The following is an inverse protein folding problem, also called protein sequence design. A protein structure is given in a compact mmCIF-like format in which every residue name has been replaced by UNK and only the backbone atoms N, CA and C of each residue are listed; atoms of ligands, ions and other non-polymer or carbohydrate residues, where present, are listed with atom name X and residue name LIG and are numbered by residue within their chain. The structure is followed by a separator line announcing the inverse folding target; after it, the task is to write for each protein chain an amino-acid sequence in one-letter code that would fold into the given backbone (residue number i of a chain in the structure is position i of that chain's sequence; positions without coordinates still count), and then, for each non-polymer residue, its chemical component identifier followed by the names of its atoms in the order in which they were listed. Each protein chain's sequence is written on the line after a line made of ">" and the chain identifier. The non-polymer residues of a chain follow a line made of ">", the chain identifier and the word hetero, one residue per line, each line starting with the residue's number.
data_IF_719040432405
#
_entry.id   IF_719040432405
#
_cell.length_a   1.000
_cell.length_b   1.000
_cell.length_c   1.000
_cell.angle_alpha   90.00
_cell.angle_beta   90.00
_cell.angle_gamma   90.00
#
_symmetry.space_group_name_H-M   'P 1'
#
loop_
_entity.id
_entity.type
_entity.pdbx_description
1 polymer ?
#
# COMPACT_ATOMS: atom_id res chain seq x y z
N UNK A 1 7.38 -1.24 18.83
CA UNK A 1 7.21 0.08 19.61
C UNK A 1 6.07 -0.25 18.81
N UNK A 2 4.71 -0.07 19.84
CA UNK A 2 3.22 0.36 19.60
C UNK A 2 3.11 1.93 19.25
N UNK A 3 2.76 2.70 18.29
CA UNK A 3 2.04 3.88 18.04
C UNK A 3 1.09 3.81 19.21
N UNK A 4 0.28 5.00 19.42
CA UNK A 4 -0.69 5.38 20.35
C UNK A 4 -1.98 5.29 19.53
N UNK A 5 -3.23 4.35 19.80
CA UNK A 5 -4.21 4.83 19.05
C UNK A 5 -5.44 4.95 20.20
N UNK A 6 -6.25 6.29 19.68
CA UNK A 6 -7.21 6.56 20.76
C UNK A 6 -6.88 7.20 22.31
N UNK A 7 -7.37 8.00 22.85
CA UNK A 7 -7.04 9.01 23.36
C UNK A 7 -6.88 8.80 24.90
N UNK A 8 -6.60 7.71 24.84
CA UNK A 8 -6.18 6.95 26.42
C UNK A 8 -4.92 6.38 26.96
N UNK A 9 -3.85 6.35 25.42
CA UNK A 9 -2.34 6.01 25.66
C UNK A 9 -2.50 4.33 25.50
N UNK A 10 -3.42 4.01 25.21
CA UNK A 10 -3.18 2.37 24.64
C UNK A 10 -2.47 1.97 23.58
N UNK A 11 -1.51 0.85 24.09
CA UNK A 11 -0.69 0.21 22.96
C UNK A 11 -1.79 -0.17 22.15
N UNK A 12 -1.40 0.58 20.32
CA UNK A 12 -1.35 -0.22 19.16
C UNK A 12 -1.71 -1.85 19.44
N UNK A 13 -2.87 -2.40 18.62
CA UNK A 13 -2.93 -3.63 18.83
C UNK A 13 -3.55 -3.94 17.18
N UNK A 14 -3.90 -5.12 16.33
CA UNK A 14 -4.17 -5.18 15.26
C UNK A 14 -6.14 -4.80 15.71
N UNK A 15 -6.05 -4.97 16.41
CA UNK A 15 -8.14 -5.09 16.93
C UNK A 15 -8.52 -3.57 16.81
N UNK A 16 -7.21 -2.51 17.53
CA UNK A 16 -7.91 -1.24 18.04
C UNK A 16 -7.93 -0.66 16.61
N UNK A 17 -6.45 -0.99 15.49
CA UNK A 17 -6.15 -0.41 14.27
C UNK A 17 -7.24 -0.21 13.62
N UNK A 18 -7.84 -1.70 13.42
CA UNK A 18 -8.86 -2.06 12.15
C UNK A 18 -9.93 -1.39 12.51
N UNK A 19 -10.44 -1.16 13.87
CA UNK A 19 -11.75 -0.68 14.57
C UNK A 19 -11.87 0.89 14.00
N UNK A 20 -10.48 1.73 14.30
CA UNK A 20 -10.63 3.08 14.01
C UNK A 20 -10.47 3.27 12.17
N UNK A 21 -9.86 2.14 11.64
CA UNK A 21 -9.62 2.44 10.35
C UNK A 21 -11.09 1.85 9.55
N UNK A 22 -11.83 1.15 10.24
CA UNK A 22 -13.12 0.67 9.40
C UNK A 22 -13.89 2.34 10.11
N UNK A 23 -14.10 3.46 11.26
CA UNK A 23 -14.36 4.04 11.19
C UNK A 23 -14.38 5.54 10.21
N UNK A 24 -12.95 5.33 10.25
CA UNK A 24 -12.32 6.20 9.26
C UNK A 24 -12.99 5.81 7.43
N UNK A 25 -12.76 4.95 7.50
CA UNK A 25 -13.27 4.49 6.11
C UNK A 25 -14.65 4.51 5.89
N UNK A 26 -15.77 4.38 6.52
CA UNK A 26 -16.90 4.70 6.99
C UNK A 26 -17.39 6.23 6.48
N UNK A 27 -16.68 6.82 6.98
CA UNK A 27 -16.53 8.80 6.96
C UNK A 27 -15.86 9.28 5.72
N UNK A 28 -14.83 8.26 5.21
CA UNK A 28 -14.60 8.59 4.12
C UNK A 28 -15.09 7.92 2.63
N UNK A 29 -16.38 7.56 2.60
CA UNK A 29 -17.80 6.94 2.16
C UNK A 29 -16.54 5.82 0.88
N UNK A 30 -15.43 5.13 1.97
CA UNK A 30 -14.91 3.71 1.20
C UNK A 30 -15.35 2.61 1.91
N UNK A 31 -16.71 2.06 2.43
CA UNK A 31 -16.63 1.05 3.06
C UNK A 31 -16.12 -0.49 3.11
N UNK A 32 -15.70 -0.67 1.44
CA UNK A 32 -15.11 -1.66 1.00
C UNK A 32 -13.66 -1.86 1.47
N UNK A 33 -13.09 -0.30 2.07
CA UNK A 33 -11.68 -0.50 2.47
C UNK A 33 -11.30 -1.39 3.45
N UNK A 34 -10.21 -2.47 3.32
CA UNK A 34 -10.27 -3.23 4.29
C UNK A 34 -8.17 -3.01 4.42
N UNK A 35 -7.85 -3.81 4.94
CA UNK A 35 -6.60 -3.36 5.51
C UNK A 35 -5.56 -3.74 4.63
N UNK A 36 -5.48 -4.14 3.35
CA UNK A 36 -4.56 -4.49 2.54
C UNK A 36 -5.28 -3.05 1.56
N UNK A 37 -6.24 -2.53 1.39
CA UNK A 37 -6.30 -1.58 0.60
C UNK A 37 -5.34 -0.27 0.29
N UNK A 38 -4.98 0.47 1.55
CA UNK A 38 -3.84 1.47 1.82
C UNK A 38 -2.88 0.88 1.00
N UNK A 39 -2.21 -0.20 1.75
CA UNK A 39 -1.06 -0.87 0.87
C UNK A 39 -0.96 -1.05 -0.41
N UNK A 40 -2.21 -1.70 -1.03
CA UNK A 40 -2.28 -2.15 -2.62
C UNK A 40 -2.23 -0.32 -3.22
N UNK A 41 -3.56 0.64 -2.64
CA UNK A 41 -3.30 2.10 -3.33
C UNK A 41 -1.48 2.72 -3.08
N UNK A 42 -0.92 2.23 -2.27
CA UNK A 42 0.59 3.08 -2.02
C UNK A 42 1.33 2.10 -2.98
N UNK A 43 0.90 0.54 -3.00
CA UNK A 43 1.99 0.50 -4.36
C UNK A 43 1.86 0.93 -5.77
N UNK A 44 0.22 0.67 -5.74
CA UNK A 44 -0.17 2.08 -7.24
C UNK A 44 0.33 2.90 -7.34
N UNK A 45 -0.11 3.99 -6.18
CA UNK A 45 0.76 4.91 -6.52
C UNK A 45 2.59 5.56 -7.08
N UNK A 46 3.36 4.55 -6.26
CA UNK A 46 4.35 4.24 -6.20
C UNK A 46 4.43 4.03 -7.89
N UNK A 47 3.94 2.42 -8.32
CA UNK A 47 3.99 2.08 -9.78
C UNK A 47 3.56 3.18 -10.86
N UNK A 48 2.26 3.96 -10.63
CA UNK A 48 2.10 5.18 -11.31
C UNK A 48 2.84 6.28 -11.48
N UNK A 49 4.02 6.93 -10.57
CA UNK A 49 4.99 7.39 -10.48
C UNK A 49 5.98 7.25 -11.34
N UNK A 50 6.34 5.97 -11.60
CA UNK A 50 7.79 5.25 -12.40
C UNK A 50 8.37 5.08 -11.77
N UNK A 51 8.30 4.78 -10.54
CA UNK A 51 9.05 3.84 -9.40
C UNK A 51 9.62 2.71 -10.38
N UNK A 52 10.70 1.82 -10.59
CA UNK A 52 11.35 1.18 -10.96
C UNK A 52 10.60 0.00 -10.16
N UNK A 53 10.40 -1.48 -11.07
CA UNK A 53 9.56 -2.73 -10.47
C UNK A 53 10.17 -3.24 -8.78
N UNK A 54 11.61 -3.55 -9.54
CA UNK A 54 12.60 -3.83 -8.24
C UNK A 54 12.56 -3.03 -6.91
N UNK A 55 12.69 -1.74 -7.22
CA UNK A 55 12.26 -1.31 -6.03
C UNK A 55 10.98 -1.17 -5.13
N UNK A 56 10.15 -1.55 -6.06
CA UNK A 56 8.35 -1.43 -5.63
C UNK A 56 8.34 -2.83 -5.11
N UNK A 57 9.02 -4.27 -5.57
CA UNK A 57 8.89 -5.15 -4.81
C UNK A 57 10.18 -5.52 -3.36
N UNK A 58 11.18 -4.27 -3.33
CA UNK A 58 11.80 -4.76 -2.26
C UNK A 58 10.83 -3.99 -1.21
N UNK A 59 10.05 -2.58 -1.37
CA UNK A 59 9.23 -1.84 -0.65
C UNK A 59 8.39 -2.90 0.01
N UNK A 60 7.77 -3.70 -1.08
CA UNK A 60 6.60 -4.34 -0.66
C UNK A 60 6.73 -5.57 0.22
N UNK A 61 8.21 -6.11 0.16
CA UNK A 61 8.73 -7.10 0.32
C UNK A 61 8.28 -8.99 -0.43
N UNK A 62 7.97 -8.26 -1.50
CA UNK A 62 7.45 -9.64 -1.94
C UNK A 62 8.18 -10.17 -2.51
N UNK A 63 8.20 -11.72 -2.55
CA UNK A 63 9.50 -12.83 -2.90
C UNK A 63 9.41 -12.86 -4.66
N UNK A 64 8.81 -12.51 -5.31
CA UNK A 64 8.30 -12.67 -6.58
C UNK A 64 8.28 -11.03 -7.01
N UNK A 65 8.86 -10.95 -8.42
CA UNK A 65 8.70 -9.77 -9.10
C UNK A 65 7.44 -9.74 -10.20
N UNK A 66 6.80 -10.68 -10.12
CA UNK A 66 5.55 -11.36 -11.04
C UNK A 66 4.64 -10.65 -10.30
N UNK A 67 4.59 -10.53 -8.44
CA UNK A 67 3.14 -10.04 -7.99
C UNK A 67 3.02 -8.47 -8.18
N UNK A 68 4.47 -8.26 -8.36
CA UNK A 68 4.71 -6.73 -8.14
C UNK A 68 3.88 -6.09 -9.35
N UNK A 69 4.92 -7.08 -10.86
CA UNK A 69 3.87 -6.72 -12.02
C UNK A 69 2.51 -6.21 -12.07
N UNK A 70 1.73 -6.93 -11.67
CA UNK A 70 0.08 -6.34 -11.35
C UNK A 70 0.04 -5.12 -11.32
N UNK A 71 0.65 -4.31 -10.32
CA UNK A 71 0.78 -2.78 -9.62
C UNK A 71 0.99 -1.79 -11.32
N UNK A 72 1.62 -2.59 -12.24
CA UNK A 72 2.40 -1.52 -13.35
C UNK A 72 1.23 -1.85 -14.67
N UNK A 73 0.24 -2.64 -14.36
CA UNK A 73 -1.22 -3.13 -16.17
C UNK A 73 -1.92 -1.93 -15.14
N UNK A 74 -1.81 -1.16 -16.61
CA UNK A 74 -2.51 0.38 -16.65
C UNK A 74 -1.91 1.28 -16.50
N UNK A 75 -1.28 1.38 -15.82
CA UNK A 75 0.32 2.71 -15.76
C UNK A 75 0.78 2.95 -17.26
N UNK A 76 -0.11 3.72 -17.86
CA UNK A 76 0.50 3.96 -19.22
C UNK A 76 1.78 5.26 -19.14
N UNK A 77 2.45 5.15 -20.09
CA UNK A 77 4.10 5.52 -20.11
C UNK A 77 4.45 5.93 -18.95
N UNK A 78 5.30 5.18 -18.40
CA UNK A 78 6.71 5.75 -18.14
C UNK A 78 7.82 4.04 -17.96
N UNK A 79 8.96 5.02 -18.62
CA UNK A 79 10.10 4.00 -19.47
C UNK A 79 10.19 3.09 -18.37
N UNK A 80 10.32 1.46 -18.87
CA UNK A 80 11.11 0.58 -18.59
C UNK A 80 12.66 0.98 -18.19
N UNK A 81 13.05 0.58 -16.77
CA UNK A 81 14.12 1.18 -16.26
C UNK A 81 15.41 -0.03 -16.19
N UNK A 82 15.06 -0.96 -17.28
CA UNK A 82 15.62 -1.86 -17.38
C UNK A 82 15.88 -2.31 -19.01
N UNK A 83 15.60 -1.83 -19.86
CA UNK A 83 16.37 -1.76 -21.29
C UNK A 83 17.37 -0.85 -21.07
N UNK A 84 18.54 -1.26 -21.31
CA UNK A 84 19.63 -0.21 -21.32
C UNK A 84 21.04 -0.84 -21.30
N UNK A 85 21.30 -1.60 -22.45
CA UNK A 85 22.82 -2.01 -22.97
C UNK A 85 23.78 -2.68 -22.04
#
# INVERSE_FOLDING_TARGET
>A
MGLPVGGRGGVINRANALREFKGAALVADVPWANWQALRRTFLTACARAGMPTFAVKEIAGHSSVRTTETYYIGAAAMVPPVVGA
#
